data_IF_079263999279
#
_entry.id   IF_079263999279
#
_cell.length_a   1.000
_cell.length_b   1.000
_cell.length_c   1.000
_cell.angle_alpha   90.00
_cell.angle_beta   90.00
_cell.angle_gamma   90.00
#
_symmetry.space_group_name_H-M   'P 1'
#
loop_
_entity.id
_entity.type
_entity.pdbx_description
1 polymer ?
#
# COMPACT_ATOMS: atom_id res chain seq x y z
N UNK A 1 -25.16 -12.31 17.26
CA UNK A 1 -24.15 -10.98 17.65
C UNK A 1 -22.99 -12.02 17.62
N UNK A 2 -21.95 -11.41 17.04
CA UNK A 2 -20.28 -11.93 17.68
C UNK A 2 -20.37 -11.85 19.19
N UNK A 3 -20.02 -13.34 19.83
CA UNK A 3 -19.47 -13.21 20.75
C UNK A 3 -18.23 -12.72 21.01
N UNK A 4 -18.12 -11.64 21.88
CA UNK A 4 -16.88 -10.87 22.54
C UNK A 4 -16.15 -11.76 23.55
N UNK A 5 -15.30 -12.26 22.85
CA UNK A 5 -14.40 -13.90 24.07
C UNK A 5 -13.99 -12.27 25.20
N UNK A 6 -14.39 -12.63 26.44
CA UNK A 6 -13.75 -12.44 27.55
C UNK A 6 -12.60 -12.76 27.81
N UNK A 7 -11.33 -11.97 27.69
CA UNK A 7 -10.40 -12.22 28.36
C UNK A 7 -10.13 -12.77 29.90
N UNK A 8 -9.11 -14.13 29.41
CA UNK A 8 -9.38 -14.43 31.04
C UNK A 8 -8.61 -13.37 32.45
N UNK A 9 -9.63 -13.38 33.32
CA UNK A 9 -9.06 -12.96 34.38
C UNK A 9 -7.99 -13.22 35.02
N UNK A 10 -7.14 -13.82 34.72
CA UNK A 10 -5.67 -14.59 34.97
C UNK A 10 -4.72 -14.70 34.16
N UNK A 11 -3.84 -13.60 33.17
CA UNK A 11 -3.22 -13.40 32.41
C UNK A 11 -2.06 -13.42 33.02
N UNK A 12 -1.09 -14.52 32.85
CA UNK A 12 0.11 -14.28 33.14
C UNK A 12 1.04 -13.71 32.28
N UNK A 13 0.71 -11.98 32.72
CA UNK A 13 1.46 -11.45 31.67
C UNK A 13 3.26 -11.41 31.04
N UNK A 14 3.73 -12.00 32.37
CA UNK A 14 5.41 -12.09 32.51
C UNK A 14 5.60 -13.64 31.34
N UNK A 15 4.61 -14.65 32.10
CA UNK A 15 4.59 -15.17 31.12
C UNK A 15 4.41 -15.39 29.68
N UNK A 16 3.71 -14.78 29.20
CA UNK A 16 2.88 -14.14 27.72
C UNK A 16 4.03 -13.52 27.45
N UNK A 17 4.84 -12.22 27.61
CA UNK A 17 6.03 -11.50 26.61
C UNK A 17 6.97 -12.43 26.89
N UNK A 18 7.43 -13.54 27.61
CA UNK A 18 8.71 -14.21 27.16
C UNK A 18 8.30 -15.93 26.28
N UNK A 19 7.43 -15.38 25.63
CA UNK A 19 6.49 -16.55 24.53
C UNK A 19 7.62 -15.94 23.25
N UNK A 20 8.04 -16.76 22.55
CA UNK A 20 8.91 -16.51 21.30
C UNK A 20 7.88 -16.31 20.23
N UNK A 21 8.52 -15.42 19.66
CA UNK A 21 7.73 -14.76 18.80
C UNK A 21 7.75 -15.74 17.89
N UNK A 22 6.07 -16.23 16.95
CA UNK A 22 6.04 -17.30 16.24
C UNK A 22 6.58 -16.62 14.99
N UNK A 23 7.71 -17.25 14.42
CA UNK A 23 8.26 -17.51 13.19
C UNK A 23 7.73 -17.16 11.91
N UNK A 24 7.36 -15.80 12.01
CA UNK A 24 6.66 -15.23 10.39
C UNK A 24 7.64 -15.16 9.02
N UNK A 25 7.34 -16.81 8.72
CA UNK A 25 8.21 -16.89 7.56
C UNK A 25 7.58 -15.72 6.34
N UNK A 26 8.55 -14.52 6.05
CA UNK A 26 8.23 -13.21 5.52
C UNK A 26 7.54 -13.57 3.99
N UNK A 27 7.31 -14.41 3.99
CA UNK A 27 6.33 -15.08 2.62
C UNK A 27 5.39 -14.70 2.44
N UNK A 28 5.00 -13.49 1.56
CA UNK A 28 3.46 -12.87 1.62
C UNK A 28 2.65 -13.94 1.09
N UNK A 29 0.88 -13.94 1.21
CA UNK A 29 0.54 -14.96 1.02
C UNK A 29 0.17 -14.35 -0.75
N UNK A 30 0.37 -15.44 -0.69
CA UNK A 30 -0.25 -15.97 -2.74
C UNK A 30 -1.08 -14.51 -3.60
N UNK A 31 -2.46 -14.52 -2.46
CA UNK A 31 -3.43 -13.44 -3.01
C UNK A 31 -2.59 -11.81 -2.83
N UNK A 32 -1.45 -11.95 -1.91
CA UNK A 32 -0.96 -10.56 -1.88
C UNK A 32 -0.04 -10.40 -3.34
N UNK A 33 0.89 -11.25 -3.31
CA UNK A 33 1.36 -11.57 -4.86
C UNK A 33 1.05 -10.62 -5.64
N UNK A 34 -0.25 -11.77 -6.08
CA UNK A 34 -0.68 -10.97 -7.17
C UNK A 34 -0.84 -10.17 -7.78
N UNK A 35 -1.68 -9.48 -6.11
CA UNK A 35 -2.02 -8.17 -6.22
C UNK A 35 -0.85 -6.42 -6.42
N UNK A 36 0.30 -6.98 -5.50
CA UNK A 36 1.72 -6.59 -5.56
C UNK A 36 1.90 -6.52 -7.26
N UNK A 37 1.76 -8.10 -8.36
CA UNK A 37 2.36 -8.08 -9.35
C UNK A 37 1.71 -7.14 -10.24
N UNK A 38 0.31 -6.64 -9.70
CA UNK A 38 -0.96 -6.24 -11.06
C UNK A 38 -0.21 -4.39 -10.48
N UNK A 39 -0.04 -4.22 -9.47
CA UNK A 39 0.87 -2.77 -9.09
C UNK A 39 2.16 -2.61 -10.13
N UNK A 40 2.79 -3.78 -9.78
CA UNK A 40 3.66 -3.29 -10.70
C UNK A 40 3.93 -3.10 -12.16
N UNK A 41 3.12 -3.85 -12.72
CA UNK A 41 2.64 -4.02 -13.89
C UNK A 41 1.46 -2.63 -14.51
N UNK A 42 1.00 -1.83 -13.54
CA UNK A 42 0.10 -0.73 -13.49
C UNK A 42 1.51 0.64 -13.64
N UNK A 43 2.50 0.30 -12.61
CA UNK A 43 3.63 1.44 -12.61
C UNK A 43 4.21 1.44 -13.52
N UNK A 44 4.57 0.08 -14.59
CA UNK A 44 5.59 0.03 -15.13
C UNK A 44 4.54 1.12 -16.62
N UNK A 45 3.26 0.75 -16.74
CA UNK A 45 2.61 1.46 -17.87
C UNK A 45 2.33 2.88 -17.45
N UNK A 46 2.34 3.25 -16.47
CA UNK A 46 2.35 4.34 -16.13
C UNK A 46 3.50 5.12 -16.05
N UNK A 47 4.30 4.50 -15.85
CA UNK A 47 5.75 5.47 -15.71
C UNK A 47 6.44 4.99 -17.42
N UNK A 48 5.87 4.53 -18.38
CA UNK A 48 6.06 4.66 -20.01
C UNK A 48 5.94 5.93 -20.42
N UNK A 49 4.75 6.92 -20.04
CA UNK A 49 4.03 8.04 -20.41
C UNK A 49 5.03 9.38 -19.38
N UNK A 50 5.66 8.91 -19.07
CA UNK A 50 6.50 9.84 -18.16
C UNK A 50 7.88 10.12 -19.02
N UNK A 51 8.49 11.08 -18.73
CA UNK A 51 9.58 11.43 -19.43
C UNK A 51 10.99 11.83 -18.04
N UNK A 52 11.91 10.44 -17.86
CA UNK A 52 11.83 9.43 -19.20
C UNK A 52 11.22 8.53 -18.77
N UNK A 53 11.02 7.68 -20.09
CA UNK A 53 9.62 6.61 -19.68
C UNK A 53 10.56 5.07 -19.57
N UNK A 54 11.48 5.04 -18.15
CA UNK A 54 11.85 4.27 -17.34
C UNK A 54 11.72 3.64 -16.02
N UNK A 55 10.92 3.12 -16.21
CA UNK A 55 10.44 2.25 -14.55
C UNK A 55 10.94 2.64 -13.23
N UNK A 56 12.18 2.03 -13.59
CA UNK A 56 13.19 2.09 -12.69
C UNK A 56 13.90 3.37 -12.37
N UNK A 57 13.70 4.21 -13.44
CA UNK A 57 14.34 5.76 -12.73
C UNK A 57 13.01 5.84 -11.63
N UNK A 58 11.54 5.87 -11.98
CA UNK A 58 10.44 6.63 -11.31
C UNK A 58 10.83 5.82 -9.95
N UNK A 59 10.70 4.35 -9.79
CA UNK A 59 10.29 3.49 -8.28
C UNK A 59 11.24 4.16 -7.39
N UNK A 60 12.95 4.66 -8.19
CA UNK A 60 13.94 4.68 -7.27
C UNK A 60 13.70 5.75 -6.45
N UNK A 61 13.15 6.88 -7.71
CA UNK A 61 12.97 8.26 -7.24
C UNK A 61 11.95 8.73 -6.71
N UNK A 62 11.42 8.02 -5.84
CA UNK A 62 10.06 8.44 -5.69
C UNK A 62 9.56 9.30 -4.79
N UNK A 63 8.47 9.92 -5.00
CA UNK A 63 7.79 11.21 -4.61
C UNK A 63 6.30 11.15 -4.33
N UNK A 64 5.96 12.34 -3.76
CA UNK A 64 4.69 12.55 -3.50
C UNK A 64 3.90 12.56 -4.62
N UNK A 65 4.32 13.35 -5.37
CA UNK A 65 3.60 13.67 -6.78
C UNK A 65 3.51 12.39 -7.88
N UNK A 66 4.60 12.24 -7.70
CA UNK A 66 4.66 10.55 -8.54
C UNK A 66 3.66 9.58 -7.55
N UNK A 67 3.55 9.51 -6.82
CA UNK A 67 2.57 8.22 -6.39
C UNK A 67 0.94 9.11 -6.18
N UNK A 68 0.69 10.29 -6.37
CA UNK A 68 -0.14 10.86 -6.65
C UNK A 68 -1.00 11.02 -7.91
N UNK A 69 -0.09 11.41 -8.80
CA UNK A 69 -0.06 11.30 -10.27
C UNK A 69 -0.72 9.59 -10.65
N UNK A 70 0.15 8.55 -10.25
CA UNK A 70 -0.01 7.05 -10.16
C UNK A 70 -1.32 6.69 -10.07
N UNK A 71 -1.80 7.36 -8.60
CA UNK A 71 -3.05 6.61 -7.96
C UNK A 71 -4.13 7.63 -8.96
N UNK A 72 -3.90 8.54 -9.06
CA UNK A 72 -5.52 9.26 -10.35
C UNK A 72 -5.18 8.57 -11.33
N UNK A 73 -4.06 8.68 -11.95
CA UNK A 73 -3.67 7.61 -12.74
C UNK A 73 -4.82 6.38 -13.38
N UNK A 74 -4.56 5.37 -12.34
CA UNK A 74 -5.43 4.44 -12.09
C UNK A 74 -6.61 4.30 -11.73
N UNK A 75 -7.05 4.98 -10.68
CA UNK A 75 -8.64 5.89 -10.63
C UNK A 75 -8.84 6.23 -12.10
N UNK A 76 -8.86 6.74 -12.95
CA UNK A 76 -9.38 7.19 -14.39
C UNK A 76 -9.22 6.16 -14.93
N UNK A 77 -7.80 5.33 -15.09
CA UNK A 77 -8.10 4.28 -16.35
C UNK A 77 -9.41 3.05 -15.54
N UNK A 78 -9.72 2.53 -14.56
CA UNK A 78 -10.35 1.57 -14.14
C UNK A 78 -11.47 2.00 -13.49
N UNK A 79 -11.90 3.38 -13.68
CA UNK A 79 -13.05 3.61 -12.95
C UNK A 79 -13.52 3.32 -11.75
N UNK A 80 -12.57 3.11 -10.73
CA UNK A 80 -13.01 2.59 -9.72
C UNK A 80 -14.03 3.65 -8.60
N UNK A 81 -14.91 3.44 -8.38
CA UNK A 81 -16.31 3.77 -7.63
C UNK A 81 -16.02 3.87 -6.23
N UNK A 82 -15.23 2.95 -5.74
CA UNK A 82 -15.48 2.55 -4.15
C UNK A 82 -14.07 3.07 -3.97
N UNK A 83 -13.78 4.17 -2.94
CA UNK A 83 -13.02 4.57 -1.83
C UNK A 83 -11.98 3.41 -1.23
N UNK A 84 -13.01 2.53 -0.71
CA UNK A 84 -12.06 1.25 0.13
C UNK A 84 -10.84 0.47 -0.72
N UNK A 85 -11.80 0.22 -2.34
CA UNK A 85 -10.62 -0.36 -3.46
C UNK A 85 -9.47 1.05 -3.47
N UNK A 86 -9.75 2.35 -3.53
CA UNK A 86 -8.54 2.80 -3.34
C UNK A 86 -7.22 2.86 -2.59
N UNK A 87 -8.31 2.88 -1.48
CA UNK A 87 -7.01 2.50 -0.06
C UNK A 87 -6.73 1.29 -0.45
N UNK A 88 -7.07 0.42 -0.41
CA UNK A 88 -6.03 -0.86 -0.83
C UNK A 88 -4.92 -1.21 -1.95
N UNK A 89 -5.44 -0.44 -2.74
CA UNK A 89 -4.98 -0.69 -3.98
C UNK A 89 -3.20 0.64 -3.37
N UNK A 90 -3.67 1.62 -2.86
CA UNK A 90 -2.60 2.20 -2.23
C UNK A 90 -1.54 1.42 -1.32
N UNK A 91 -2.53 1.00 -0.49
CA UNK A 91 -1.20 0.12 0.00
C UNK A 91 -0.60 -0.78 -0.31
N UNK A 92 -1.00 -1.89 -1.01
CA UNK A 92 -0.48 -2.76 -2.07
C UNK A 92 0.71 -1.91 -2.56
N UNK A 93 0.46 -0.64 -3.17
CA UNK A 93 1.32 0.06 -3.86
C UNK A 93 2.77 0.36 -2.86
N UNK A 94 2.87 0.69 -1.46
CA UNK A 94 4.18 0.72 -0.64
C UNK A 94 4.35 -0.38 -0.32
N UNK A 95 3.37 -1.96 -0.41
CA UNK A 95 4.21 -3.07 0.31
C UNK A 95 5.47 -3.71 -1.91
N UNK A 96 4.31 -3.34 -2.57
CA UNK A 96 5.11 -3.11 -3.57
C UNK A 96 6.62 -2.57 -3.90
N UNK A 97 6.22 -1.35 -3.26
CA UNK A 97 7.64 -0.31 -3.15
C UNK A 97 8.60 -1.24 -2.62
N UNK A 98 8.02 -1.77 -1.39
CA UNK A 98 9.15 -1.86 0.07
C UNK A 98 9.75 -3.27 -0.44
N UNK A 99 8.97 -4.03 -1.21
CA UNK A 99 9.71 -5.66 -2.21
C UNK A 99 10.39 -5.12 -2.91
N UNK A 100 10.28 -3.89 -3.73
CA UNK A 100 11.86 -3.53 -5.00
C UNK A 100 12.69 -2.83 -4.45
N UNK A 101 12.60 -2.07 -3.42
CA UNK A 101 13.60 -1.60 -2.94
C UNK A 101 14.44 -2.14 -1.31
N UNK A 102 13.68 -3.58 -1.03
CA UNK A 102 14.28 -4.23 0.11
C UNK A 102 14.92 -3.32 1.15
N UNK A 103 13.56 -2.40 1.57
CA UNK A 103 13.66 -1.04 2.50
C UNK A 103 12.19 -1.00 2.78
N UNK A 104 12.27 -0.43 3.92
CA UNK A 104 10.75 0.97 4.70
C UNK A 104 10.94 1.63 3.86
N UNK A 105 8.89 1.61 3.32
CA UNK A 105 8.70 2.71 2.88
C UNK A 105 8.56 4.37 3.38
N UNK A 106 9.00 5.17 3.02
CA UNK A 106 9.30 6.46 3.39
C UNK A 106 8.86 7.12 4.63
N UNK A 107 8.69 7.15 5.57
CA UNK A 107 7.78 7.01 6.73
C UNK A 107 6.91 8.92 6.44
N UNK A 108 7.81 9.87 5.73
CA UNK A 108 7.10 11.57 5.53
C UNK A 108 6.54 10.84 4.40
N UNK A 109 6.78 10.21 3.30
CA UNK A 109 5.93 9.89 2.15
C UNK A 109 4.45 9.33 2.74
N UNK A 110 4.75 8.27 3.80
CA UNK A 110 3.53 7.48 4.45
C UNK A 110 2.34 8.30 4.82
N UNK A 111 2.94 9.20 5.75
CA UNK A 111 1.79 10.08 6.86
C UNK A 111 1.37 10.56 5.41
N UNK A 112 1.86 11.44 4.43
CA UNK A 112 1.39 12.40 2.95
C UNK A 112 0.46 12.08 2.48
N UNK A 113 0.78 10.93 1.85
CA UNK A 113 -0.31 9.64 1.55
C UNK A 113 -1.54 9.40 2.13
N UNK A 114 -1.58 9.22 3.44
CA UNK A 114 -2.55 9.39 4.27
C UNK A 114 -3.48 10.44 4.71
N UNK A 115 -2.64 11.47 4.49
CA UNK A 115 -3.30 12.89 4.54
C UNK A 115 -4.00 13.15 3.01
N UNK A 116 -3.39 12.73 1.87
CA UNK A 116 -4.09 13.08 0.57
C UNK A 116 -4.93 11.95 0.11
N UNK A 117 -4.67 10.73 0.99
CA UNK A 117 -6.24 9.93 1.10
C UNK A 117 -7.44 10.32 1.47
N UNK A 118 -7.46 11.65 2.19
CA UNK A 118 -9.02 12.21 2.83
C UNK A 118 -9.05 13.40 2.36
N UNK A 119 -8.08 13.81 1.22
CA UNK A 119 -8.39 14.60 0.09
C UNK A 119 -9.20 14.78 -0.67
N UNK A 120 -10.34 15.60 -0.97
CA UNK A 120 -11.73 15.90 -1.91
C UNK A 120 -11.38 15.60 -3.45
N UNK A 121 -10.06 16.81 -3.66
CA UNK A 121 -9.25 16.93 -4.53
C UNK A 121 -8.76 15.22 -5.69
N UNK A 122 -9.07 14.25 -4.93
CA UNK A 122 -8.29 12.83 -5.15
C UNK A 122 -9.89 11.97 -5.66
N UNK A 123 -10.87 12.47 -5.00
CA UNK A 123 -11.99 11.66 -5.15
C UNK A 123 -12.97 12.53 -6.30
N UNK A 124 -12.67 13.81 -6.22
CA UNK A 124 -13.26 14.93 -7.34
C UNK A 124 -13.01 15.44 -8.70
N UNK A 125 -12.48 14.04 -9.14
CA UNK A 125 -11.85 13.56 -10.42
C UNK A 125 -12.92 13.52 -11.57
N UNK A 126 -13.91 14.44 -11.73
CA UNK A 126 -14.96 14.31 -11.99
C UNK A 126 -15.21 16.03 -12.76
N UNK A 127 -14.52 16.22 -14.14
CA UNK A 127 -15.17 17.33 -15.16
C UNK A 127 -15.31 17.09 -16.14
#
# INVERSE_FOLDING_TARGET
MPQTKKLPEDVDWNAFVQQPDNKTEGILAEPTKKRILHVKRNFQKFSSKLNPPKYEHWIKNITLRLIEGFLRWYLNEHNMKYQSGFLVFARDFRIFWCEEMDRLFPYDLRRRMTRAGYHPSIMNARN
#
